data_IF_480909023937
#
_entry.id   IF_480909023937
#
_cell.length_a   1.000
_cell.length_b   1.000
_cell.length_c   1.000
_cell.angle_alpha   90.00
_cell.angle_beta   90.00
_cell.angle_gamma   90.00
#
_symmetry.space_group_name_H-M   'P 1'
#
loop_
_entity.id
_entity.type
_entity.pdbx_description
1 polymer ?
#
# COMPACT_ATOMS: atom_id res chain seq x y z
N UNK A 1 -8.65 1.91 56.80
CA UNK A 1 -9.10 1.68 57.94
C UNK A 1 -10.29 1.39 57.71
N UNK A 2 -10.62 -0.19 58.43
CA UNK A 2 -11.61 -0.77 58.23
C UNK A 2 -12.85 0.32 58.60
N UNK A 3 -13.96 -0.12 57.62
CA UNK A 3 -14.95 1.21 57.50
C UNK A 3 -16.17 0.90 58.69
N UNK A 4 -16.06 1.71 59.24
CA UNK A 4 -16.56 1.53 60.80
C UNK A 4 -18.05 1.31 60.37
N UNK A 5 -18.56 -0.21 61.04
CA UNK A 5 -19.83 -0.97 60.71
C UNK A 5 -20.84 -0.06 61.01
N UNK A 6 -22.14 0.66 60.53
CA UNK A 6 -22.99 1.37 60.52
C UNK A 6 -23.86 0.92 62.12
N UNK A 7 -24.13 1.49 63.44
CA UNK A 7 -24.71 1.32 64.04
C UNK A 7 -26.61 1.30 64.17
N UNK A 8 -27.46 0.02 64.59
CA UNK A 8 -28.87 0.43 64.33
C UNK A 8 -29.02 1.71 64.78
N UNK A 9 -28.51 2.77 65.82
CA UNK A 9 -28.45 4.04 65.82
C UNK A 9 -28.81 4.98 64.84
N UNK A 10 -27.30 5.04 64.13
CA UNK A 10 -26.97 5.45 63.10
C UNK A 10 -27.88 5.69 61.82
N UNK A 11 -28.21 4.00 61.75
CA UNK A 11 -29.22 4.23 60.46
C UNK A 11 -30.39 4.54 61.06
N UNK A 12 -31.38 4.61 62.07
CA UNK A 12 -32.04 4.97 62.32
C UNK A 12 -32.59 6.64 62.24
N UNK A 13 -30.97 7.27 62.81
CA UNK A 13 -30.92 8.62 62.43
C UNK A 13 -30.87 9.02 61.12
N UNK A 14 -30.34 7.72 60.15
CA UNK A 14 -30.08 7.92 58.79
C UNK A 14 -31.17 8.98 57.84
N UNK A 15 -32.38 7.30 58.84
CA UNK A 15 -34.07 6.97 57.80
C UNK A 15 -34.73 8.63 57.93
N UNK A 16 -34.28 9.23 59.02
CA UNK A 16 -35.00 10.43 59.54
C UNK A 16 -34.15 11.74 58.90
N UNK A 17 -32.73 12.14 58.81
CA UNK A 17 -31.92 12.85 58.29
C UNK A 17 -32.43 12.89 56.65
N UNK A 18 -32.38 11.56 55.93
CA UNK A 18 -32.85 11.34 54.65
C UNK A 18 -34.24 11.84 53.74
N UNK A 19 -35.57 12.16 54.81
CA UNK A 19 -36.41 12.56 54.91
C UNK A 19 -36.28 14.58 54.52
N UNK A 20 -35.77 15.32 55.32
CA UNK A 20 -35.09 16.34 55.51
C UNK A 20 -34.54 16.96 54.37
N UNK A 21 -34.28 18.28 54.35
CA UNK A 21 -33.75 19.01 53.17
C UNK A 21 -32.17 19.13 53.22
N UNK A 22 -31.50 18.26 54.19
CA UNK A 22 -30.15 18.25 54.18
C UNK A 22 -29.21 17.31 53.24
N UNK A 23 -28.27 17.84 52.39
CA UNK A 23 -27.26 17.60 51.30
C UNK A 23 -26.35 16.06 52.17
N UNK A 24 -26.24 15.53 51.14
CA UNK A 24 -25.26 14.06 51.76
C UNK A 24 -24.05 14.46 52.26
N UNK A 25 -23.58 15.65 52.02
CA UNK A 25 -22.04 16.28 52.85
C UNK A 25 -22.96 16.34 54.60
N UNK A 26 -23.63 17.46 54.86
CA UNK A 26 -24.10 17.80 56.03
C UNK A 26 -24.89 16.67 56.59
N UNK A 27 -25.48 15.63 56.34
CA UNK A 27 -26.07 14.43 56.66
C UNK A 27 -24.29 14.00 57.66
N UNK A 28 -23.45 13.51 56.53
CA UNK A 28 -21.95 12.75 56.63
C UNK A 28 -21.44 13.65 58.24
N UNK A 29 -21.75 15.17 57.86
CA UNK A 29 -21.05 15.65 59.16
C UNK A 29 -21.54 15.37 60.23
N UNK A 30 -22.95 15.25 60.24
CA UNK A 30 -23.92 15.00 61.89
C UNK A 30 -23.68 13.97 62.27
N UNK A 31 -23.59 12.60 61.18
CA UNK A 31 -23.33 11.68 61.48
C UNK A 31 -21.86 11.13 61.69
N UNK A 32 -20.92 12.03 61.30
CA UNK A 32 -19.58 11.83 61.53
C UNK A 32 -19.39 10.47 60.76
N UNK A 33 -19.83 10.59 59.32
CA UNK A 33 -19.66 9.76 58.17
C UNK A 33 -19.35 10.45 56.47
N UNK A 34 -18.30 9.77 56.12
CA UNK A 34 -18.17 10.39 54.59
C UNK A 34 -19.39 10.38 53.95
N UNK A 35 -19.39 11.68 53.13
CA UNK A 35 -21.04 11.86 52.29
C UNK A 35 -21.06 10.50 51.19
N UNK A 36 -19.66 9.83 50.95
CA UNK A 36 -19.61 8.33 49.80
C UNK A 36 -20.04 7.60 50.80
N UNK A 37 -20.00 7.13 52.25
CA UNK A 37 -20.87 6.42 53.13
C UNK A 37 -22.10 6.61 53.45
N UNK A 38 -22.91 7.59 53.64
CA UNK A 38 -24.00 7.69 53.69
C UNK A 38 -24.52 7.98 52.00
N UNK A 39 -24.24 8.08 50.89
CA UNK A 39 -24.97 8.37 49.67
C UNK A 39 -24.60 6.65 49.67
N UNK A 40 -23.58 5.52 49.94
CA UNK A 40 -24.15 3.94 49.68
C UNK A 40 -24.87 3.85 50.73
N UNK A 41 -24.72 3.86 52.09
CA UNK A 41 -25.89 3.59 52.83
C UNK A 41 -27.61 4.12 52.20
N UNK A 42 -27.93 5.07 51.84
CA UNK A 42 -29.01 5.15 51.38
C UNK A 42 -28.96 4.27 50.49
N UNK A 43 -28.53 4.27 49.39
CA UNK A 43 -28.58 3.03 48.25
C UNK A 43 -29.02 2.31 48.69
N UNK A 44 -27.88 1.07 49.64
CA UNK A 44 -28.24 -0.28 50.04
C UNK A 44 -29.49 -0.44 50.65
N UNK A 45 -30.14 0.63 51.71
CA UNK A 45 -31.21 0.55 52.39
C UNK A 45 -32.89 1.35 51.25
N UNK A 46 -32.14 1.33 49.91
CA UNK A 46 -33.07 1.88 49.55
C UNK A 46 -33.91 3.26 49.25
N UNK A 47 -33.80 3.94 50.63
CA UNK A 47 -34.73 4.66 51.35
C UNK A 47 -34.75 6.16 49.92
N UNK A 48 -35.74 6.72 49.94
CA UNK A 48 -36.20 8.10 49.23
C UNK A 48 -35.65 9.50 49.96
N UNK A 49 -34.87 9.62 49.04
CA UNK A 49 -34.17 10.85 49.54
C UNK A 49 -35.63 12.19 49.27
N UNK A 50 -35.56 13.37 50.31
CA UNK A 50 -36.23 14.21 49.81
C UNK A 50 -35.77 15.52 49.33
N UNK A 51 -34.53 15.34 49.17
CA UNK A 51 -33.42 16.02 48.27
C UNK A 51 -33.17 15.45 47.42
N UNK A 52 -33.08 15.89 46.18
CA UNK A 52 -32.39 15.95 44.89
C UNK A 52 -30.80 15.48 44.65
N UNK A 53 -30.31 16.28 45.67
CA UNK A 53 -28.44 16.08 45.75
C UNK A 53 -27.98 15.22 46.44
N UNK A 54 -28.84 14.26 47.36
CA UNK A 54 -28.53 13.19 48.11
C UNK A 54 -28.09 12.42 47.10
N UNK A 55 -28.24 11.36 46.07
CA UNK A 55 -27.82 11.03 45.25
C UNK A 55 -27.02 11.70 43.91
N UNK A 56 -25.76 11.92 43.67
CA UNK A 56 -25.78 12.78 42.39
C UNK A 56 -26.46 11.61 41.24
N UNK A 57 -27.21 11.96 40.65
CA UNK A 57 -27.94 11.32 39.16
C UNK A 57 -26.94 12.16 38.68
N UNK A 58 -25.66 11.83 38.00
CA UNK A 58 -24.96 11.97 36.59
C UNK A 58 -26.42 12.05 35.83
N UNK A 59 -26.23 13.11 34.69
CA UNK A 59 -27.07 13.82 34.04
C UNK A 59 -27.10 12.44 32.89
N UNK A 60 -28.38 11.87 32.31
CA UNK A 60 -28.60 10.70 31.45
C UNK A 60 -27.67 11.30 30.16
N UNK A 61 -27.30 10.60 29.25
CA UNK A 61 -26.73 10.73 28.22
C UNK A 61 -27.54 12.02 27.18
N UNK A 62 -29.26 11.62 27.36
CA UNK A 62 -29.62 12.62 26.72
C UNK A 62 -29.49 13.91 27.32
N UNK A 63 -29.67 13.65 28.40
CA UNK A 63 -29.98 15.46 29.09
C UNK A 63 -28.05 16.22 28.62
N UNK A 64 -27.16 15.54 28.55
CA UNK A 64 -25.79 15.90 28.19
C UNK A 64 -26.05 15.95 26.55
N UNK A 65 -26.25 15.57 25.83
CA UNK A 65 -26.63 15.72 24.71
C UNK A 65 -27.42 16.97 24.51
N UNK A 66 -28.92 17.32 24.82
CA UNK A 66 -29.66 18.11 24.69
C UNK A 66 -28.45 19.69 25.58
N UNK A 67 -28.07 19.64 26.65
CA UNK A 67 -27.36 20.81 26.79
C UNK A 67 -26.17 20.72 25.71
N UNK A 68 -25.71 20.05 25.35
CA UNK A 68 -24.55 20.52 23.97
C UNK A 68 -25.09 20.92 22.55
N UNK A 69 -26.24 20.52 22.59
CA UNK A 69 -27.32 21.38 21.14
C UNK A 69 -27.77 22.41 21.56
N UNK A 70 -28.24 22.56 23.01
CA UNK A 70 -28.11 24.23 23.22
C UNK A 70 -26.90 25.30 22.95
N UNK A 71 -25.96 24.33 23.78
CA UNK A 71 -24.80 25.61 23.20
C UNK A 71 -24.00 25.39 22.35
N UNK A 72 -24.69 24.70 21.11
CA UNK A 72 -24.28 24.50 19.37
C UNK A 72 -24.90 25.46 18.78
N UNK A 73 -26.26 25.77 19.33
CA UNK A 73 -27.10 26.34 18.90
C UNK A 73 -27.05 28.06 18.93
N UNK A 74 -25.93 28.53 20.17
CA UNK A 74 -25.61 29.68 20.44
C UNK A 74 -24.09 29.96 20.33
N UNK A 75 -23.80 28.97 19.65
CA UNK A 75 -22.04 29.72 18.94
C UNK A 75 -23.00 29.95 17.31
N UNK A 76 -22.20 31.35 17.06
CA UNK A 76 -22.64 31.62 15.71
C UNK A 76 -21.84 30.47 15.00
N UNK A 77 -21.93 30.36 13.65
CA UNK A 77 -21.21 29.71 12.81
C UNK A 77 -20.86 30.53 11.79
N UNK A 78 -19.42 30.56 12.01
CA UNK A 78 -18.30 31.59 10.63
C UNK A 78 -18.62 31.11 9.58
N UNK A 79 -18.97 32.08 8.99
CA UNK A 79 -19.13 31.41 7.47
C UNK A 79 -17.51 31.24 6.83
N UNK A 80 -17.43 30.40 6.30
CA UNK A 80 -15.81 30.55 5.62
C UNK A 80 -16.00 30.81 4.67
N UNK A 81 -14.88 31.62 3.76
CA UNK A 81 -15.43 32.08 2.45
C UNK A 81 -15.27 30.97 1.25
N UNK A 82 -16.17 31.05 0.59
CA UNK A 82 -16.46 30.05 -0.50
C UNK A 82 -14.91 30.17 -1.86
N UNK A 83 -13.91 29.13 -1.74
CA UNK A 83 -13.22 28.93 -2.48
C UNK A 83 -13.13 28.55 -3.61
N UNK A 84 -13.21 29.29 -4.83
CA UNK A 84 -12.99 28.78 -6.56
C UNK A 84 -11.62 28.04 -6.81
N UNK A 85 -11.70 27.02 -7.64
CA UNK A 85 -10.68 26.47 -7.70
C UNK A 85 -10.41 27.35 -9.18
N UNK A 86 -8.51 27.16 -8.61
CA UNK A 86 -8.12 27.73 -9.40
C UNK A 86 -7.72 27.82 -10.73
N UNK A 87 -8.47 28.58 -12.27
CA UNK A 87 -8.02 28.77 -13.45
C UNK A 87 -6.59 28.53 -13.75
N UNK A 88 -5.90 27.34 -14.49
CA UNK A 88 -4.66 26.63 -14.71
C UNK A 88 -4.52 27.06 -16.28
N UNK A 89 -3.86 27.87 -16.73
CA UNK A 89 -3.69 27.22 -18.34
C UNK A 89 -2.79 26.32 -18.56
N UNK A 90 -3.16 25.37 -19.80
CA UNK A 90 -2.53 24.41 -19.76
C UNK A 90 -1.06 24.70 -20.19
N UNK A 91 -0.30 23.56 -19.80
CA UNK A 91 1.57 23.84 -19.06
C UNK A 91 2.09 24.58 -18.35
N UNK A 92 1.16 25.28 -17.09
CA UNK A 92 1.40 25.96 -16.25
C UNK A 92 1.60 25.31 -15.15
N UNK A 93 1.72 23.73 -15.03
CA UNK A 93 1.78 22.70 -14.05
C UNK A 93 3.45 22.64 -13.87
N UNK A 94 3.76 22.19 -12.63
CA UNK A 94 5.17 21.88 -12.26
C UNK A 94 5.78 20.75 -12.94
N UNK A 95 6.60 20.16 -13.30
CA UNK A 95 7.75 19.53 -13.89
C UNK A 95 7.69 18.44 -13.15
N UNK A 96 6.89 17.09 -13.23
CA UNK A 96 7.13 16.72 -12.82
C UNK A 96 7.99 14.82 -13.53
N UNK A 97 8.18 13.95 -12.82
CA UNK A 97 8.87 12.74 -13.74
C UNK A 97 7.41 11.44 -13.64
N UNK A 98 7.75 10.50 -14.74
CA UNK A 98 6.72 9.26 -14.94
C UNK A 98 7.76 7.75 -14.15
N UNK A 99 6.89 7.23 -13.04
CA UNK A 99 7.19 5.77 -12.72
C UNK A 99 6.59 4.86 -13.11
N UNK A 100 7.08 4.21 -14.06
CA UNK A 100 6.54 2.90 -14.37
C UNK A 100 7.50 1.61 -13.44
N UNK A 101 6.18 1.01 -12.72
CA UNK A 101 6.46 -0.14 -11.93
C UNK A 101 6.19 -1.32 -12.68
N UNK A 102 7.31 -1.98 -13.08
CA UNK A 102 7.61 -2.59 -14.06
C UNK A 102 7.85 -4.16 -13.17
N UNK A 103 7.12 -5.10 -13.14
CA UNK A 103 7.78 -6.79 -11.95
C UNK A 103 6.76 -7.89 -12.58
N UNK A 104 7.03 -9.33 -12.32
CA UNK A 104 6.37 -10.30 -12.58
C UNK A 104 6.22 -10.52 -13.85
N UNK A 105 6.97 -10.28 -14.91
CA UNK A 105 6.65 -10.61 -16.50
C UNK A 105 6.10 -12.26 -16.59
N UNK A 106 7.35 -12.97 -15.83
CA UNK A 106 7.57 -14.43 -16.05
C UNK A 106 7.49 -15.28 -17.71
N UNK A 107 8.26 -14.36 -18.03
CA UNK A 107 8.75 -14.93 -19.47
C UNK A 107 8.91 -16.00 -19.67
N UNK A 108 8.14 -17.40 -19.93
CA UNK A 108 8.43 -18.75 -20.57
C UNK A 108 7.22 -19.82 -19.35
N UNK A 109 6.63 -18.90 -18.76
CA UNK A 109 5.12 -19.72 -18.01
C UNK A 109 4.44 -19.95 -18.80
N UNK A 110 3.63 -20.83 -19.08
CA UNK A 110 2.31 -21.17 -19.61
C UNK A 110 1.82 -21.49 -18.82
N UNK A 111 -0.01 -21.17 -19.04
CA UNK A 111 -1.17 -21.23 -18.37
C UNK A 111 -2.08 -21.19 -19.37
N UNK A 112 -3.32 -21.35 -19.02
CA UNK A 112 -4.46 -21.28 -19.25
C UNK A 112 -5.13 -20.32 -20.52
N UNK A 113 -4.44 -18.96 -19.81
CA UNK A 113 -4.67 -17.75 -20.62
C UNK A 113 -3.41 -17.00 -20.39
N UNK A 114 -2.25 -17.67 -20.35
CA UNK A 114 -1.11 -16.64 -20.61
C UNK A 114 -0.09 -17.64 -20.76
N UNK A 115 0.51 -16.71 -21.79
CA UNK A 115 2.25 -17.69 -22.47
C UNK A 115 3.09 -16.52 -22.94
N UNK A 116 3.96 -16.18 -23.56
CA UNK A 116 4.51 -15.38 -23.98
C UNK A 116 4.49 -14.74 -25.03
N UNK A 117 3.38 -15.30 -26.30
CA UNK A 117 2.64 -13.73 -26.58
C UNK A 117 1.86 -12.96 -26.27
N UNK A 118 0.77 -14.18 -25.28
CA UNK A 118 0.05 -12.68 -24.26
C UNK A 118 1.02 -11.50 -23.35
N UNK A 119 1.85 -12.74 -22.89
CA UNK A 119 3.13 -11.84 -22.28
C UNK A 119 3.45 -10.29 -23.41
N UNK A 120 3.82 -10.26 -24.69
CA UNK A 120 3.84 -9.43 -25.60
C UNK A 120 2.73 -8.15 -25.31
N UNK A 121 1.41 -8.96 -25.99
CA UNK A 121 0.35 -8.38 -26.29
C UNK A 121 -0.16 -7.47 -24.91
N UNK A 122 0.63 -7.96 -23.78
CA UNK A 122 0.19 -7.21 -22.53
C UNK A 122 1.16 -6.34 -22.27
N UNK A 123 2.10 -6.28 -22.69
CA UNK A 123 3.03 -5.25 -22.90
C UNK A 123 3.18 -4.54 -23.78
N UNK A 124 2.71 -4.37 -25.03
CA UNK A 124 2.39 -3.43 -26.25
C UNK A 124 1.38 -2.66 -25.32
N UNK A 125 0.06 -3.28 -24.76
CA UNK A 125 -1.34 -2.24 -24.06
C UNK A 125 -0.65 -1.39 -22.80
N UNK A 126 0.07 -2.16 -22.00
CA UNK A 126 0.77 -1.46 -20.97
C UNK A 126 1.57 -0.24 -21.41
N UNK A 127 2.49 -0.88 -22.67
CA UNK A 127 3.10 0.92 -23.20
C UNK A 127 2.25 1.66 -23.86
N UNK A 128 1.74 1.50 -24.40
CA UNK A 128 0.63 2.32 -25.38
C UNK A 128 -0.12 3.18 -24.29
N UNK A 129 -0.79 2.89 -22.86
CA UNK A 129 -1.62 3.26 -22.01
C UNK A 129 -0.55 4.03 -21.27
N UNK A 130 0.21 3.58 -20.91
CA UNK A 130 1.46 4.40 -20.21
C UNK A 130 1.54 5.81 -21.13
N UNK A 131 1.91 5.82 -22.28
CA UNK A 131 1.99 6.98 -23.31
C UNK A 131 1.14 7.56 -23.19
N UNK A 132 -0.06 6.89 -23.52
CA UNK A 132 -1.42 7.98 -23.34
C UNK A 132 -1.74 8.60 -22.56
N UNK A 133 -1.48 8.23 -20.98
CA UNK A 133 -1.66 8.79 -19.69
C UNK A 133 -0.52 9.58 -19.48
N UNK A 134 0.57 9.56 -19.62
CA UNK A 134 1.77 10.46 -19.85
C UNK A 134 1.54 11.75 -20.61
N UNK A 135 1.08 11.41 -22.19
CA UNK A 135 0.81 12.78 -22.86
C UNK A 135 -0.77 13.17 -22.48
N UNK A 136 -1.48 12.96 -21.90
CA UNK A 136 -2.59 13.49 -20.72
C UNK A 136 -2.26 14.64 -19.54
N UNK A 137 -1.11 14.02 -19.08
CA UNK A 137 -0.38 14.74 -17.84
C UNK A 137 0.78 15.91 -18.97
N UNK A 138 1.31 15.66 -19.51
CA UNK A 138 2.21 16.40 -20.41
C UNK A 138 1.20 18.06 -21.04
N UNK A 139 -0.14 17.72 -21.07
CA UNK A 139 -1.53 18.67 -21.12
C UNK A 139 -0.90 19.90 -20.13
N UNK A 140 -0.98 19.50 -19.00
CA UNK A 140 -0.86 20.24 -17.64
C UNK A 140 0.57 20.62 -17.42
N UNK A 141 1.53 19.86 -17.45
CA UNK A 141 3.06 19.98 -17.44
C UNK A 141 4.29 19.05 -17.82
N UNK A 142 5.49 19.86 -18.07
CA UNK A 142 6.22 19.01 -18.51
C UNK A 142 6.54 17.45 -17.84
N UNK A 143 6.95 16.46 -19.04
CA UNK A 143 7.09 14.90 -17.64
C UNK A 143 8.17 14.60 -18.82
N UNK A 144 9.38 14.87 -18.86
CA UNK A 144 10.84 14.38 -20.06
C UNK A 144 11.90 13.63 -19.25
N UNK A 145 11.20 12.99 -18.01
CA UNK A 145 11.99 11.79 -17.23
C UNK A 145 11.22 10.29 -17.30
N UNK A 146 11.51 9.49 -17.33
CA UNK A 146 11.03 8.31 -16.91
C UNK A 146 11.15 7.13 -16.14
N UNK A 147 11.24 7.01 -15.16
CA UNK A 147 11.85 6.23 -14.18
C UNK A 147 11.33 4.51 -14.39
N UNK A 148 11.83 3.87 -14.67
CA UNK A 148 11.39 2.47 -15.15
C UNK A 148 11.83 1.56 -13.40
N UNK A 149 10.95 0.75 -12.78
CA UNK A 149 11.57 0.25 -11.43
C UNK A 149 11.28 -1.35 -12.02
N UNK A 150 12.29 -2.08 -12.29
CA UNK A 150 11.73 -3.27 -12.66
C UNK A 150 12.42 -4.16 -11.54
N UNK A 151 11.00 -4.57 -10.67
CA UNK A 151 11.53 -5.49 -9.64
C UNK A 151 11.08 -6.91 -9.52
N UNK A 152 12.17 -7.48 -10.03
CA UNK A 152 12.16 -8.97 -10.14
C UNK A 152 10.92 -9.87 -11.20
N UNK A 153 11.54 -10.87 -11.23
CA UNK A 153 10.59 -12.01 -11.81
C UNK A 153 10.25 -11.72 -13.37
N UNK A 154 11.64 -11.08 -14.41
CA UNK A 154 11.50 -11.00 -15.27
C UNK A 154 11.08 -12.49 -15.80
N UNK A 155 11.53 -13.79 -15.90
CA UNK A 155 11.75 -15.13 -16.86
C UNK A 155 11.01 -15.45 -15.32
N UNK A 156 10.42 -16.85 -15.92
CA UNK A 156 9.85 -17.88 -15.13
C UNK A 156 10.87 -18.80 -14.45
N UNK A 157 12.14 -18.78 -14.79
CA UNK A 157 12.89 -19.88 -14.57
C UNK A 157 12.31 -21.85 -15.36
N UNK A 158 12.94 -22.53 -15.05
CA UNK A 158 12.88 -23.70 -15.01
C UNK A 158 12.97 -24.55 -13.33
N UNK A 159 13.62 -24.28 -12.43
CA UNK A 159 13.34 -24.58 -11.01
C UNK A 159 13.43 -22.88 -10.15
N UNK A 160 12.18 -23.45 -9.99
CA UNK A 160 11.37 -21.82 -9.03
C UNK A 160 11.21 -23.43 -7.48
N UNK A 161 12.55 -23.97 -7.24
CA UNK A 161 11.73 -24.86 -6.49
C UNK A 161 11.26 -26.00 -6.74
N UNK A 162 10.34 -26.54 -5.85
CA UNK A 162 9.76 -27.78 -5.98
C UNK A 162 8.20 -27.21 -6.42
N UNK A 163 8.11 -26.09 -6.82
CA UNK A 163 6.84 -25.85 -7.40
C UNK A 163 6.25 -25.25 -8.47
N UNK A 164 7.17 -25.24 -9.52
CA UNK A 164 6.84 -25.67 -10.93
C UNK A 164 6.31 -26.82 -11.68
N UNK A 165 5.40 -26.79 -11.72
CA UNK A 165 4.96 -28.12 -12.88
C UNK A 165 5.62 -28.02 -14.62
N UNK A 166 6.50 -28.68 -14.91
CA UNK A 166 7.31 -29.06 -16.28
C UNK A 166 6.11 -28.55 -17.51
N UNK A 167 4.47 -29.01 -17.02
CA UNK A 167 3.47 -28.82 -18.16
C UNK A 167 3.38 -27.41 -18.24
N UNK A 168 3.68 -26.54 -16.94
CA UNK A 168 3.32 -25.10 -17.10
C UNK A 168 4.57 -24.21 -17.71
N UNK A 169 5.34 -24.57 -18.32
CA UNK A 169 6.62 -24.23 -19.13
C UNK A 169 6.61 -24.15 -20.85
N UNK A 170 6.33 -23.36 -21.09
CA UNK A 170 6.53 -22.85 -22.73
C UNK A 170 7.83 -22.86 -23.15
N UNK A 171 8.74 -22.61 -22.88
CA UNK A 171 9.97 -22.10 -22.98
C UNK A 171 11.19 -22.67 -22.28
N UNK A 172 12.83 -23.20 -22.66
CA UNK A 172 13.82 -23.49 -22.26
C UNK A 172 14.08 -22.21 -21.46
N UNK A 173 15.11 -22.29 -20.35
CA UNK A 173 15.79 -21.17 -19.70
C UNK A 173 16.11 -20.09 -20.61
N UNK A 174 17.39 -21.04 -21.91
CA UNK A 174 17.67 -19.77 -22.96
C UNK A 174 16.98 -19.08 -23.61
N UNK A 175 15.90 -19.54 -24.20
CA UNK A 175 14.51 -18.83 -24.95
C UNK A 175 14.07 -18.03 -23.96
N UNK A 176 13.71 -18.14 -22.62
CA UNK A 176 13.20 -17.57 -22.02
C UNK A 176 13.93 -16.13 -21.39
N UNK A 177 15.29 -15.46 -22.05
CA UNK A 177 16.58 -14.91 -21.90
C UNK A 177 16.57 -14.10 -23.16
N UNK A 178 17.13 -14.80 -23.56
CA UNK A 178 17.72 -14.45 -25.25
C UNK A 178 16.76 -14.70 -26.24
N UNK A 179 15.79 -15.63 -26.58
CA UNK A 179 14.40 -15.91 -27.43
C UNK A 179 14.32 -14.61 -27.67
N UNK A 180 13.60 -14.92 -29.10
CA UNK A 180 12.73 -13.94 -29.86
C UNK A 180 11.84 -13.19 -28.93
N UNK A 181 11.51 -14.27 -28.23
CA UNK A 181 9.95 -13.81 -27.36
C UNK A 181 10.59 -13.89 -25.61
N UNK A 182 11.75 -13.46 -25.55
CA UNK A 182 12.66 -13.99 -24.62
C UNK A 182 12.65 -12.23 -24.46
N UNK A 183 12.65 -12.31 -22.89
CA UNK A 183 13.09 -11.28 -21.76
C UNK A 183 13.84 -9.99 -22.06
N UNK A 184 15.28 -10.39 -22.63
CA UNK A 184 16.45 -9.69 -23.72
C UNK A 184 15.24 -8.40 -24.61
N UNK A 185 14.47 -9.85 -25.56
CA UNK A 185 14.33 -9.35 -26.73
C UNK A 185 13.01 -7.92 -26.50
N UNK A 186 12.21 -8.02 -25.53
CA UNK A 186 10.77 -7.50 -25.24
C UNK A 186 11.02 -6.14 -24.32
N UNK A 187 12.63 -6.59 -23.36
CA UNK A 187 12.84 -5.07 -22.49
C UNK A 187 13.59 -4.44 -23.94
N UNK A 188 14.26 -4.53 -24.54
CA UNK A 188 15.17 -3.79 -25.70
C UNK A 188 14.09 -3.27 -26.72
N UNK A 189 13.16 -4.04 -26.84
CA UNK A 189 11.85 -3.29 -27.21
C UNK A 189 11.17 -1.85 -26.82
N UNK A 190 10.93 -2.23 -25.30
CA UNK A 190 10.35 -1.28 -24.45
C UNK A 190 11.08 -0.18 -24.15
N UNK A 191 12.67 -0.20 -23.92
CA UNK A 191 13.13 0.75 -23.68
C UNK A 191 13.43 1.50 -25.17
N UNK A 192 13.63 0.87 -26.15
CA UNK A 192 14.02 1.96 -27.41
C UNK A 192 12.54 3.31 -27.38
N UNK A 193 10.89 2.05 -27.15
CA UNK A 193 9.75 2.64 -27.54
C UNK A 193 10.16 3.80 -26.30
N UNK A 194 10.08 3.62 -25.19
CA UNK A 194 10.35 4.82 -24.09
C UNK A 194 11.41 5.79 -24.71
N UNK A 195 12.34 5.59 -25.20
CA UNK A 195 13.33 6.30 -25.23
C UNK A 195 13.15 7.39 -27.11
N UNK A 196 12.15 7.00 -27.74
CA UNK A 196 11.43 7.77 -28.94
C UNK A 196 10.52 9.15 -28.06
N UNK A 197 9.96 8.85 -26.95
CA UNK A 197 8.80 9.39 -26.06
C UNK A 197 9.58 10.31 -24.37
N UNK A 198 10.45 10.06 -24.38
CA UNK A 198 11.25 10.61 -23.35
C UNK A 198 12.81 11.25 -23.42
N UNK A 199 13.21 11.95 -22.93
CA UNK A 199 14.21 12.73 -23.34
C UNK A 199 15.14 11.74 -22.19
N UNK A 200 15.63 11.54 -21.05
CA UNK A 200 15.74 10.60 -20.01
C UNK A 200 14.91 9.14 -19.79
N UNK A 201 15.44 8.08 -19.81
CA UNK A 201 14.98 6.54 -19.10
C UNK A 201 15.75 5.92 -17.80
N UNK A 202 15.40 6.47 -16.87
CA UNK A 202 16.71 5.30 -15.86
C UNK A 202 15.55 4.13 -15.67
N UNK A 203 16.32 3.18 -15.41
CA UNK A 203 16.28 2.14 -15.29
C UNK A 203 16.75 1.33 -13.98
N UNK A 204 16.07 1.21 -12.76
CA UNK A 204 16.22 0.60 -11.74
C UNK A 204 15.74 -1.20 -11.78
N UNK A 205 17.00 -1.52 -11.38
CA UNK A 205 16.57 -3.34 -11.11
C UNK A 205 16.82 -3.73 -10.01
N UNK A 206 16.15 -4.54 -9.64
CA UNK A 206 16.09 -5.82 -8.41
C UNK A 206 15.85 -7.20 -9.07
N UNK A 207 16.74 -7.99 -8.22
CA UNK A 207 16.56 -9.55 -8.98
C UNK A 207 14.90 -9.81 -8.31
N UNK A 208 14.52 -10.89 -9.12
CA UNK A 208 13.75 -11.68 -8.37
C UNK A 208 14.25 -13.02 -7.73
N UNK A 209 12.66 -13.80 -7.23
CA UNK A 209 13.04 -15.09 -6.72
C UNK A 209 13.48 -16.47 -7.74
N UNK A 210 12.54 -15.87 -8.88
CA UNK A 210 12.41 -17.01 -10.12
C UNK A 210 13.60 -16.85 -11.15
N UNK A 211 14.22 -16.26 -10.80
CA UNK A 211 15.69 -15.85 -11.36
C UNK A 211 16.62 -16.83 -10.70
N UNK A 212 16.52 -17.34 -9.56
CA UNK A 212 17.54 -18.07 -9.05
C UNK A 212 18.29 -18.92 -9.43
N UNK A 213 19.86 -19.22 -9.33
CA UNK A 213 20.14 -20.57 -9.42
C UNK A 213 19.79 -21.62 -8.57
N UNK A 214 20.47 -22.72 -9.20
CA UNK A 214 20.10 -23.99 -7.54
C UNK A 214 20.13 -24.05 -6.21
N UNK A 215 19.54 -24.35 -6.00
CA UNK A 215 19.35 -24.23 -4.38
C UNK A 215 21.16 -24.81 -3.96
N UNK A 216 21.38 -23.70 -3.31
CA UNK A 216 23.01 -23.66 -2.38
C UNK A 216 23.74 -23.05 -3.30
N UNK A 217 23.32 -22.30 -4.45
CA UNK A 217 24.39 -21.46 -4.97
C UNK A 217 23.66 -20.08 -4.44
N UNK A 218 24.88 -19.27 -4.64
CA UNK A 218 24.73 -17.63 -3.76
C UNK A 218 23.24 -16.98 -5.02
N UNK A 219 22.19 -16.25 -3.98
CA UNK A 219 21.20 -15.10 -4.17
C UNK A 219 21.47 -14.15 -5.39
N UNK A 220 22.93 -13.99 -5.74
CA UNK A 220 23.38 -13.09 -6.58
C UNK A 220 23.56 -13.88 -8.03
N UNK A 221 23.51 -15.30 -8.14
CA UNK A 221 23.55 -16.27 -8.94
C UNK A 221 22.15 -16.26 -9.98
N UNK A 222 21.42 -15.21 -10.39
CA UNK A 222 20.30 -15.04 -10.88
C UNK A 222 20.03 -14.50 -12.03
N UNK A 223 19.17 -15.19 -13.26
CA UNK A 223 19.13 -14.92 -14.57
C UNK A 223 18.23 -13.46 -14.66
N UNK A 224 17.65 -12.88 -13.75
CA UNK A 224 17.43 -11.71 -13.80
C UNK A 224 18.36 -10.60 -14.15
N UNK A 225 19.17 -10.96 -13.10
CA UNK A 225 20.47 -10.26 -13.61
C UNK A 225 21.14 -10.43 -14.77
N UNK A 226 21.25 -11.52 -15.34
CA UNK A 226 21.97 -12.07 -16.22
C UNK A 226 20.88 -10.99 -17.68
N UNK A 227 19.88 -10.92 -17.59
CA UNK A 227 18.98 -10.12 -18.47
C UNK A 227 19.15 -8.34 -18.05
N UNK A 228 19.28 -7.77 -17.03
CA UNK A 228 19.64 -6.94 -16.48
C UNK A 228 20.79 -6.42 -17.34
N UNK A 229 22.14 -7.25 -17.00
CA UNK A 229 23.14 -6.81 -17.56
C UNK A 229 23.61 -7.00 -18.97
N UNK A 230 22.73 -7.74 -19.57
CA UNK A 230 22.81 -7.49 -21.73
C UNK A 230 22.01 -6.31 -21.34
N UNK A 231 21.36 -5.98 -20.69
CA UNK A 231 20.35 -4.96 -21.41
C UNK A 231 21.11 -3.69 -21.23
N UNK A 232 21.93 -4.05 -19.60
CA UNK A 232 23.70 -2.27 -19.83
C UNK A 232 24.32 -2.54 -20.84
N UNK A 233 24.75 -3.13 -21.04
CA UNK A 233 25.54 -3.70 -22.31
C UNK A 233 24.96 -3.09 -23.41
N UNK A 234 23.85 -3.50 -23.76
CA UNK A 234 23.10 -3.26 -25.02
C UNK A 234 22.73 -1.65 -25.31
N UNK A 235 22.57 -1.08 -24.24
CA UNK A 235 22.28 0.58 -24.17
C UNK A 235 23.77 1.24 -23.98
N UNK A 236 24.78 0.64 -23.80
CA UNK A 236 26.16 1.26 -23.16
C UNK A 236 26.30 2.67 -23.63
N UNK A 237 25.96 3.03 -24.99
CA UNK A 237 26.36 3.60 -25.59
C UNK A 237 25.50 4.83 -26.00
N UNK A 238 24.63 4.80 -25.20
CA UNK A 238 23.16 5.54 -25.42
C UNK A 238 23.30 6.49 -24.07
N UNK A 239 23.61 7.75 -24.04
CA UNK A 239 23.34 8.87 -23.23
C UNK A 239 22.17 8.84 -21.85
N UNK A 240 20.87 8.51 -22.89
CA UNK A 240 19.67 8.99 -22.84
C UNK A 240 19.09 7.76 -21.93
N UNK A 241 19.86 6.73 -21.52
CA UNK A 241 19.46 5.85 -20.86
C UNK A 241 20.61 5.37 -19.61
N UNK A 242 20.11 5.33 -18.60
CA UNK A 242 20.62 4.92 -17.40
C UNK A 242 20.29 3.29 -16.57
N UNK A 243 20.90 2.44 -16.26
CA UNK A 243 20.93 1.16 -15.71
C UNK A 243 21.39 1.07 -14.21
N UNK A 244 20.52 1.43 -13.05
CA UNK A 244 21.20 0.84 -11.66
C UNK A 244 20.40 -0.89 -11.36
N UNK A 245 21.51 -1.49 -11.51
CA UNK A 245 21.45 -2.51 -11.45
C UNK A 245 22.17 -2.91 -9.54
N UNK A 246 21.00 -3.79 -8.50
CA UNK A 246 20.99 -3.80 -7.23
C UNK A 246 22.29 -4.24 -6.69
N UNK A 247 23.13 -4.42 -6.35
CA UNK A 247 24.35 -5.74 -6.23
C UNK A 247 23.59 -6.38 -4.98
N UNK A 248 22.79 -5.88 -4.30
CA UNK A 248 21.68 -6.43 -3.06
C UNK A 248 20.28 -6.89 -3.14
N UNK A 249 19.62 -7.71 -2.37
CA UNK A 249 18.20 -8.00 -2.86
C UNK A 249 17.81 -6.93 -2.47
N UNK A 250 18.03 -5.51 -2.40
CA UNK A 250 17.27 -4.23 -2.83
C UNK A 250 18.44 -3.01 -3.17
N UNK A 251 17.52 -2.00 -3.36
CA UNK A 251 17.98 -0.43 -3.49
C UNK A 251 17.64 0.06 -3.52
N UNK A 252 18.17 1.83 -2.77
CA UNK A 252 17.26 2.56 -2.58
C UNK A 252 17.33 3.79 -3.57
N UNK A 253 16.77 4.04 -3.94
CA UNK A 253 16.68 5.68 -5.37
C UNK A 253 16.33 6.61 -4.97
N UNK A 254 16.80 8.03 -5.58
CA UNK A 254 16.46 8.86 -5.18
C UNK A 254 16.10 9.62 -6.64
N UNK A 255 14.31 9.94 -6.36
CA UNK A 255 14.01 10.98 -7.41
C UNK A 255 13.48 12.12 -6.48
N UNK A 256 14.01 13.23 -7.37
CA UNK A 256 13.86 14.49 -6.70
C UNK A 256 14.81 14.54 -5.16
N UNK A 257 13.80 14.71 -3.99
CA UNK A 257 14.00 14.78 -2.99
C UNK A 257 13.35 13.70 -2.11
N UNK A 258 12.77 12.58 -2.72
CA UNK A 258 12.07 11.67 -2.23
C UNK A 258 13.20 10.45 -2.28
N UNK A 259 13.09 9.47 -1.15
CA UNK A 259 13.61 8.37 -1.65
C UNK A 259 12.97 6.80 -1.48
N UNK A 260 13.17 6.15 -2.67
CA UNK A 260 12.46 4.78 -3.09
C UNK A 260 13.29 3.38 -2.35
N UNK A 261 12.87 2.85 -1.56
CA UNK A 261 13.45 1.35 -1.95
C UNK A 261 13.03 0.51 -2.58
N UNK A 262 13.82 -0.32 -3.33
CA UNK A 262 13.12 -1.33 -3.90
C UNK A 262 13.79 -2.56 -3.96
N UNK A 263 12.91 -3.43 -3.72
CA UNK A 263 13.01 -4.90 -3.42
C UNK A 263 12.15 -6.04 -4.46
N UNK A 264 12.44 -7.02 -4.61
CA UNK A 264 11.27 -8.20 -4.96
C UNK A 264 10.36 -8.68 -4.31
N UNK A 265 10.74 -8.57 -2.99
CA UNK A 265 9.71 -8.84 -1.79
C UNK A 265 9.70 -10.58 -1.14
N UNK A 266 10.35 -10.97 -1.66
CA UNK A 266 10.31 -12.54 -1.77
C UNK A 266 11.14 -12.69 0.04
N UNK A 267 11.62 -11.99 0.55
CA UNK A 267 12.11 -11.95 1.91
C UNK A 267 10.89 -12.06 3.01
N UNK A 268 9.66 -11.09 2.52
CA UNK A 268 8.77 -11.21 2.88
C UNK A 268 7.86 -12.57 3.53
N UNK A 269 8.02 -12.59 4.38
CA UNK A 269 6.95 -14.18 4.77
C UNK A 269 6.17 -13.83 5.78
N UNK A 270 4.96 -14.63 5.72
CA UNK A 270 4.01 -14.46 6.50
C UNK A 270 2.42 -13.52 5.73
N UNK A 271 1.53 -14.21 5.33
CA UNK A 271 0.39 -13.60 5.69
C UNK A 271 -0.12 -14.27 6.88
N UNK A 272 -1.08 -13.62 7.55
CA UNK A 272 -2.30 -14.03 8.32
C UNK A 272 -3.11 -14.46 7.61
N UNK A 273 -3.88 -15.85 7.83
CA UNK A 273 -4.36 -16.80 7.03
C UNK A 273 -4.27 -16.54 5.52
N UNK A 274 -3.42 -16.61 4.74
CA UNK A 274 -3.12 -16.51 3.61
C UNK A 274 -2.93 -15.24 3.01
N UNK A 275 -3.29 -14.02 3.51
CA UNK A 275 -3.23 -12.45 3.35
C UNK A 275 -1.97 -12.03 3.84
N UNK A 276 -1.41 -11.63 2.23
CA UNK A 276 0.34 -11.13 2.52
C UNK A 276 0.19 -9.72 3.58
N UNK A 277 -0.92 -9.22 2.89
CA UNK A 277 -1.06 -7.74 4.09
C UNK A 277 -0.10 -7.39 5.31
N UNK A 278 0.38 -8.38 5.90
CA UNK A 278 0.34 -8.59 7.39
C UNK A 278 1.79 -8.36 7.70
N UNK A 279 2.28 -9.39 6.81
CA UNK A 279 3.68 -9.77 6.46
C UNK A 279 4.59 -8.21 6.13
N UNK A 280 3.84 -8.27 4.51
CA UNK A 280 3.99 -6.35 3.70
C UNK A 280 4.05 -5.62 4.58
N UNK A 281 2.79 -5.11 5.67
CA UNK A 281 3.12 -3.82 6.71
C UNK A 281 4.29 -3.98 7.56
N UNK A 282 4.09 -5.16 8.20
CA UNK A 282 5.35 -5.49 9.24
C UNK A 282 6.85 -5.81 8.66
N UNK A 283 7.15 -5.86 7.00
CA UNK A 283 8.18 -5.81 6.90
C UNK A 283 8.51 -4.42 6.10
N UNK A 284 7.76 -3.69 5.71
CA UNK A 284 7.77 -1.80 5.52
C UNK A 284 8.49 -1.54 6.98
N UNK A 285 7.23 -1.53 7.96
CA UNK A 285 8.07 -0.98 9.26
C UNK A 285 9.15 -1.24 9.78
N UNK A 286 9.56 -2.73 9.72
CA UNK A 286 11.20 -3.11 10.32
C UNK A 286 12.14 -2.47 8.94
N UNK A 287 11.88 -2.28 7.82
CA UNK A 287 12.79 -2.17 7.43
C UNK A 287 12.91 -0.39 6.90
N UNK A 288 11.52 0.43 7.30
CA UNK A 288 12.07 1.55 7.67
C UNK A 288 13.28 1.70 8.77
N UNK A 289 13.28 1.42 9.80
CA UNK A 289 14.09 1.70 10.87
C UNK A 289 15.22 0.16 10.96
N UNK A 290 15.66 -0.37 10.64
CA UNK A 290 16.65 -1.13 9.75
C UNK A 290 17.51 -1.45 8.82
N UNK A 291 17.57 -0.24 7.58
CA UNK A 291 18.00 0.26 6.32
C UNK A 291 18.72 0.88 6.88
N UNK A 292 19.85 1.47 6.30
CA UNK A 292 21.03 2.01 6.16
C UNK A 292 20.56 3.70 5.78
N UNK A 293 20.07 3.47 5.22
CA UNK A 293 19.08 4.90 4.80
C UNK A 293 17.90 4.64 4.89
N UNK A 294 17.24 5.77 5.27
CA UNK A 294 15.68 5.81 5.16
C UNK A 294 14.90 6.11 3.97
N UNK A 295 13.93 6.06 3.87
CA UNK A 295 13.28 5.88 2.59
C UNK A 295 11.67 6.30 3.03
N UNK A 296 11.17 6.64 2.11
CA UNK A 296 9.85 7.57 1.79
C UNK A 296 8.81 6.54 1.13
N UNK A 297 9.13 5.52 0.14
CA UNK A 297 8.42 4.53 -0.41
C UNK A 297 9.43 3.49 -0.79
N UNK A 298 8.36 2.26 -0.47
CA UNK A 298 9.03 1.16 -0.81
C UNK A 298 7.89 0.31 -2.23
N UNK A 299 8.57 -0.45 -3.00
CA UNK A 299 8.30 -0.83 -4.20
C UNK A 299 8.44 -2.36 -4.32
N UNK A 300 7.83 -2.97 -4.48
CA UNK A 300 8.33 -4.59 -4.54
C UNK A 300 6.85 -5.22 -5.29
N UNK A 301 7.23 -6.71 -5.71
CA UNK A 301 6.30 -7.29 -6.72
C UNK A 301 5.85 -8.56 -5.98
N UNK A 302 6.21 -9.53 -6.44
CA UNK A 302 6.10 -11.49 -5.78
C UNK A 302 4.77 -11.90 -5.83
N UNK A 303 4.23 -10.68 -4.81
CA UNK A 303 2.59 -11.71 -4.44
C UNK A 303 1.38 -11.05 -5.08
N UNK A 304 1.82 -10.66 -6.29
CA UNK A 304 0.66 -10.92 -7.64
C UNK A 304 -0.51 -10.20 -7.01
N UNK A 305 -0.19 -9.26 -5.78
CA UNK A 305 -2.02 -8.36 -5.87
C UNK A 305 -1.35 -7.20 -5.50
N UNK A 306 -2.12 -6.06 -6.49
CA UNK A 306 -2.04 -4.76 -6.04
C UNK A 306 -2.12 -3.90 -5.01
N UNK A 307 -1.25 -3.55 -4.40
CA UNK A 307 -1.66 -2.89 -2.83
C UNK A 307 -1.17 -1.88 -2.94
N UNK A 308 -1.70 -0.91 -1.66
CA UNK A 308 -0.91 0.31 -1.53
C UNK A 308 -1.39 0.37 -0.12
N UNK A 309 0.11 0.43 0.86
CA UNK A 309 -0.44 0.47 2.37
C UNK A 309 0.60 1.47 3.08
N UNK A 310 0.02 3.05 3.93
CA UNK A 310 0.09 3.87 4.36
C UNK A 310 0.54 3.40 5.81
N UNK A 311 1.82 3.90 6.37
CA UNK A 311 1.60 4.23 7.47
C UNK A 311 3.35 4.44 7.80
N UNK A 312 2.89 5.30 8.92
CA UNK A 312 4.32 6.50 9.46
C UNK A 312 4.62 6.83 9.01
N UNK A 313 4.22 7.71 7.51
CA UNK A 313 4.51 8.34 6.42
C UNK A 313 5.34 7.55 5.56
N UNK A 314 5.44 6.58 5.34
CA UNK A 314 5.92 5.57 4.42
C UNK A 314 4.64 5.26 3.60
N UNK A 315 5.35 4.84 2.66
CA UNK A 315 3.85 4.24 1.49
C UNK A 315 4.70 2.94 0.89
N UNK A 316 4.01 1.94 0.85
CA UNK A 316 4.36 0.62 0.17
C UNK A 316 3.34 0.35 -0.92
N UNK A 317 3.90 0.34 -2.07
CA UNK A 317 3.41 0.31 -3.70
C UNK A 317 3.97 -1.72 -3.67
N UNK A 318 2.81 -2.09 -3.82
CA UNK A 318 2.89 -3.42 -4.69
C UNK A 318 2.33 -3.93 -5.71
N UNK A 319 3.26 -4.20 -6.58
CA UNK A 319 3.10 -4.84 -8.37
C UNK A 319 2.56 -5.94 -8.12
N UNK A 320 1.40 -5.51 -9.78
CA UNK A 320 0.80 -6.76 -9.96
C UNK A 320 1.50 -8.02 -10.63
N UNK A 321 0.98 -8.64 -11.66
CA UNK A 321 1.82 -9.70 -12.67
C UNK A 321 1.62 -9.36 -14.12
N UNK A 322 1.97 -10.28 -14.79
CA UNK A 322 1.71 -10.01 -16.21
C UNK A 322 0.92 -11.45 -16.04
N UNK A 323 0.97 -12.18 -15.58
CA UNK A 323 0.33 -13.65 -15.17
C UNK A 323 -1.51 -13.47 -14.75
N UNK A 324 -2.39 -14.26 -15.25
CA UNK A 324 -3.89 -14.06 -14.87
C UNK A 324 -4.26 -14.99 -14.38
N UNK A 325 -3.72 -16.05 -14.43
CA UNK A 325 -4.31 -17.50 -13.70
C UNK A 325 -2.93 -18.62 -13.34
N UNK A 326 -3.06 -18.74 -12.05
CA UNK A 326 -1.88 -19.30 -11.42
C UNK A 326 -2.68 -20.94 -10.72
N UNK A 327 -2.43 -21.85 -10.58
CA UNK A 327 -3.03 -22.87 -10.60
C UNK A 327 -2.45 -22.96 -8.65
N UNK A 328 -1.12 -23.19 -8.64
CA UNK A 328 -0.26 -22.82 -7.40
C UNK A 328 -0.97 -21.63 -6.53
N UNK A 329 -1.29 -20.85 -6.73
CA UNK A 329 -2.06 -19.72 -6.56
C UNK A 329 -3.25 -19.70 -5.35
N UNK A 330 -3.92 -20.16 -6.59
CA UNK A 330 -5.27 -20.66 -6.69
C UNK A 330 -5.58 -21.52 -5.09
N UNK A 331 -4.78 -22.95 -5.54
CA UNK A 331 -4.86 -23.87 -4.46
C UNK A 331 -3.78 -23.50 -2.76
N UNK A 332 -3.03 -22.71 -2.98
CA UNK A 332 -2.58 -22.44 -1.80
C UNK A 332 -3.78 -21.11 -0.92
N UNK A 333 -3.83 -20.19 -1.50
CA UNK A 333 -4.27 -19.20 -0.88
C UNK A 333 -5.82 -18.85 -1.60
N UNK A 334 -5.89 -19.07 -2.26
CA UNK A 334 -7.71 -19.13 -2.67
C UNK A 334 -7.97 -18.32 -3.66
N UNK A 335 -7.03 -17.18 -4.21
CA UNK A 335 -7.60 -16.13 -5.45
C UNK A 335 -6.62 -16.30 -6.38
N UNK A 336 -6.85 -15.21 -6.97
CA UNK A 336 -5.87 -15.60 -8.63
C UNK A 336 -5.38 -14.21 -8.43
N UNK A 337 -4.60 -13.99 -9.29
CA UNK A 337 -3.23 -12.83 -9.60
C UNK A 337 -4.23 -11.98 -10.01
N UNK A 338 -3.52 -10.35 -9.49
CA UNK A 338 -4.08 -8.81 -10.00
C UNK A 338 -3.25 -8.68 -11.07
N UNK A 339 -3.68 -9.17 -12.43
CA UNK A 339 -2.75 -8.68 -13.84
C UNK A 339 -2.81 -6.96 -14.21
N UNK A 340 -2.25 -6.59 -13.46
CA UNK A 340 -2.17 -4.99 -13.53
C UNK A 340 -0.32 -4.75 -13.07
N UNK A 341 0.05 -3.61 -13.81
CA UNK A 341 1.01 -2.37 -13.84
C UNK A 341 0.56 -1.16 -13.26
N UNK A 342 1.41 -0.90 -12.56
CA UNK A 342 1.33 0.75 -12.01
C UNK A 342 2.08 2.00 -12.59
N UNK A 343 1.84 2.62 -12.99
CA UNK A 343 2.02 4.09 -13.37
C UNK A 343 2.29 5.12 -12.59
N UNK A 344 2.98 6.27 -11.95
CA UNK A 344 2.63 6.96 -11.14
C UNK A 344 3.91 7.92 -11.50
N UNK A 345 3.40 9.21 -10.86
CA UNK A 345 3.92 10.80 -11.30
C UNK A 345 4.45 11.26 -10.34
N UNK A 346 5.56 11.45 -9.72
CA UNK A 346 6.08 12.24 -8.79
C UNK A 346 6.39 13.90 -8.90
N UNK A 347 6.01 14.50 -8.07
CA UNK A 347 6.28 15.71 -8.23
C UNK A 347 7.51 16.32 -6.98
N UNK A 348 8.15 16.90 -7.54
CA UNK A 348 9.48 17.94 -6.81
C UNK A 348 9.49 18.04 -5.49
N UNK A 349 7.68 18.45 -5.20
CA UNK A 349 8.28 18.80 -3.65
C UNK A 349 6.73 18.13 -2.92
N UNK A 350 6.08 17.07 -3.37
CA UNK A 350 4.79 16.93 -3.03
C UNK A 350 4.84 15.12 -2.99
N UNK A 351 6.25 14.28 -3.70
CA UNK A 351 6.42 13.50 -3.87
C UNK A 351 5.20 12.56 -4.50
N UNK A 352 4.98 11.17 -4.59
CA UNK A 352 4.09 10.94 -5.67
C UNK A 352 2.50 11.36 -5.20
N UNK A 353 2.08 12.61 -6.91
CA UNK A 353 1.13 12.97 -7.21
C UNK A 353 -0.19 12.07 -7.91
N UNK A 354 0.52 11.38 -8.50
CA UNK A 354 -0.60 10.48 -9.28
C UNK A 354 -0.45 9.02 -9.38
N UNK A 355 -1.61 7.92 -9.55
CA UNK A 355 -1.00 6.94 -9.62
C UNK A 355 -2.23 6.23 -10.74
N UNK A 356 -1.71 5.13 -11.56
CA UNK A 356 -3.29 4.49 -12.08
C UNK A 356 -2.25 3.05 -12.36
N UNK A 357 -3.34 2.20 -12.15
CA UNK A 357 -3.72 0.78 -12.16
C UNK A 357 -3.67 0.41 -13.15
N UNK A 358 -2.79 -0.21 -14.24
CA UNK A 358 -3.17 -0.18 -15.27
C UNK A 358 -3.40 -1.73 -15.64
N UNK A 359 -5.11 -2.31 -15.95
CA UNK A 359 -5.42 -3.32 -15.95
C UNK A 359 -4.96 -4.37 -17.38
N UNK A 360 -4.29 -5.27 -17.48
CA UNK A 360 -3.40 -5.82 -18.72
C UNK A 360 -4.22 -6.75 -19.19
N UNK A 361 -5.02 -7.16 -18.26
CA UNK A 361 -6.60 -8.37 -18.99
C UNK A 361 -7.27 -7.23 -19.70
N UNK A 362 -7.37 -6.47 -20.06
CA UNK A 362 -8.11 -5.77 -20.89
C UNK A 362 -7.40 -5.32 -22.28
N UNK A 363 -6.07 -6.01 -22.36
CA UNK A 363 -5.52 -6.07 -23.90
C UNK A 363 -5.90 -7.33 -24.85
N UNK A 364 -6.54 -8.22 -24.10
CA UNK A 364 -7.18 -9.06 -25.42
C UNK A 364 -8.82 -8.54 -25.81
N UNK A 365 -8.97 -6.74 -25.70
CA UNK A 365 -9.89 -6.16 -26.42
C UNK A 365 -9.34 -5.31 -27.49
N UNK A 366 -8.61 -5.42 -27.73
CA UNK A 366 -7.78 -4.62 -29.09
C UNK A 366 -8.00 -5.29 -30.08
N UNK A 367 -7.72 -7.19 -29.75
CA UNK A 367 -7.57 -8.11 -31.04
C UNK A 367 -8.55 -7.61 -31.87
N UNK A 368 -9.93 -7.70 -30.90
CA UNK A 368 -11.26 -7.57 -31.72
C UNK A 368 -11.84 -6.10 -32.56
N UNK A 369 -11.00 -5.06 -32.17
CA UNK A 369 -11.31 -3.94 -32.76
C UNK A 369 -10.22 -3.87 -34.18
N UNK A 370 -9.19 -4.19 -34.14
CA UNK A 370 -7.97 -4.37 -35.68
C UNK A 370 -8.53 -5.68 -36.17
N UNK A 371 -9.39 -6.22 -36.52
CA UNK A 371 -9.72 -7.16 -37.03
C UNK A 371 -10.33 -7.71 -38.05
N UNK A 372 -10.78 -6.59 -38.79
CA UNK A 372 -11.43 -5.87 -39.82
C UNK A 372 -10.41 -5.47 -40.31
N UNK A 373 -9.36 -5.72 -41.57
CA UNK A 373 -8.95 -5.34 -42.85
C UNK A 373 -8.36 -7.19 -43.74
N UNK A 374 -9.88 -7.94 -44.23
CA UNK A 374 -9.05 -8.37 -45.23
C UNK A 374 -9.89 -7.84 -46.50
#
# INVERSE_FOLDING_TARGET
MPGQKWTPEEEMKLRELVKTNLTAQQIGHILKRSTNAVRRKIRRLKLKAAHKGLLDIKPTFSEAVEEIIKKIRLVPLETMETIKAPEIPAGAGDEEQAILHLTDIHVGRKTDTFNALIAKIRMVYLINKTLKIVSLHRIAGPIKVLNVFITGDIINSEDVGYRVDLSELEMILRDQVFGKQGAVALLTWVLKVFLENFEQVNVYCVRGNHGRGPKGTSERTNWDDVVYYTLQVKFEDNPRIKFNIADSFYQIVKIYNKKFLLAHGDQIRGGTYGIPLYGLLQRMLRWATSMPEMWDYFFCGHWHVVSEIEQNNQVLYVGGTFVSDDEYTLRQYGWNACTKQVLLFIHPRQGISARYKINLLNAKKMEVVNGNHD
#
